data_IF_421276455768
#
_entry.id   IF_421276455768
#
_cell.length_a   1.000
_cell.length_b   1.000
_cell.length_c   1.000
_cell.angle_alpha   90.00
_cell.angle_beta   90.00
_cell.angle_gamma   90.00
#
_symmetry.space_group_name_H-M   'P 1'
#
loop_
_entity.id
_entity.type
_entity.pdbx_description
1 polymer ?
#
# COMPACT_ATOMS: atom_id res chain seq x y z
N UNK A 1 6.87 -6.23 -19.31
CA UNK A 1 6.63 -5.54 -17.67
C UNK A 1 7.82 -5.16 -16.98
N UNK A 2 8.66 -6.24 -16.53
CA UNK A 2 10.12 -5.52 -15.99
C UNK A 2 10.81 -4.28 -16.64
N UNK A 3 11.19 -4.70 -18.31
CA UNK A 3 11.31 -3.24 -18.62
C UNK A 3 11.12 -2.08 -18.61
N UNK A 4 9.68 -1.97 -18.66
CA UNK A 4 9.02 -0.46 -18.58
C UNK A 4 9.22 -0.37 -17.04
N UNK A 5 9.14 -0.94 -15.96
CA UNK A 5 9.54 -0.58 -14.60
C UNK A 5 10.97 -0.22 -14.66
N UNK A 6 11.62 -0.92 -15.14
CA UNK A 6 13.34 -0.37 -14.94
C UNK A 6 14.04 0.43 -15.70
N UNK A 7 12.88 1.13 -16.46
CA UNK A 7 13.49 2.48 -17.29
C UNK A 7 14.01 3.51 -16.26
N UNK A 8 14.98 4.22 -16.92
CA UNK A 8 15.53 5.21 -15.91
C UNK A 8 14.56 6.12 -15.38
N UNK A 9 14.45 6.46 -13.87
CA UNK A 9 13.74 7.84 -13.58
C UNK A 9 14.12 8.54 -14.15
N UNK A 10 12.78 9.37 -14.56
CA UNK A 10 12.98 11.04 -14.94
C UNK A 10 12.13 12.42 -14.15
N UNK A 11 12.64 13.63 -14.28
CA UNK A 11 11.97 14.58 -13.47
C UNK A 11 10.34 15.05 -14.03
N UNK A 12 10.00 14.04 -14.87
CA UNK A 12 8.56 14.47 -15.79
C UNK A 12 7.82 13.38 -14.44
N UNK A 13 8.45 12.29 -14.28
CA UNK A 13 7.18 11.23 -13.54
C UNK A 13 7.68 12.00 -11.92
N UNK A 14 8.05 12.50 -11.57
CA UNK A 14 8.39 13.22 -10.28
C UNK A 14 7.38 14.25 -10.17
N UNK A 15 7.68 15.27 -11.20
CA UNK A 15 6.29 16.68 -11.43
C UNK A 15 4.70 15.82 -11.52
N UNK A 16 4.88 14.48 -12.58
CA UNK A 16 3.59 14.23 -12.37
C UNK A 16 3.32 13.60 -11.05
N UNK A 17 3.84 12.81 -10.16
CA UNK A 17 3.63 12.61 -8.76
C UNK A 17 3.10 13.48 -7.69
N UNK A 18 4.40 14.46 -7.74
CA UNK A 18 3.75 15.47 -7.13
C UNK A 18 2.55 16.37 -7.33
N UNK A 19 1.98 16.16 -8.41
CA UNK A 19 0.73 17.32 -9.03
C UNK A 19 -0.34 16.28 -8.23
N UNK A 20 0.01 15.49 -8.67
CA UNK A 20 -1.19 14.37 -7.46
C UNK A 20 -1.50 13.67 -6.67
N UNK A 21 -0.65 14.29 -5.97
CA UNK A 21 -0.60 14.87 -4.45
C UNK A 21 -1.95 15.55 -3.92
N UNK A 22 -2.91 15.62 -3.36
CA UNK A 22 -3.86 16.13 -2.46
C UNK A 22 -3.40 17.72 -1.57
N UNK A 23 -3.59 18.25 -1.89
CA UNK A 23 -2.73 19.83 -1.07
C UNK A 23 -3.21 19.42 0.24
N UNK A 24 -4.08 19.24 0.85
CA UNK A 24 -4.95 19.08 2.15
C UNK A 24 -4.08 18.22 2.86
N UNK A 25 -3.08 16.98 2.24
CA UNK A 25 -2.72 16.14 3.28
C UNK A 25 -1.87 17.02 4.55
N UNK A 26 -1.96 15.68 5.50
CA UNK A 26 -1.00 16.34 6.49
C UNK A 26 0.25 16.11 6.56
N UNK A 27 1.37 17.10 7.14
CA UNK A 27 2.90 17.27 7.06
C UNK A 27 3.15 15.57 7.71
N UNK A 28 4.62 15.72 7.40
CA UNK A 28 5.29 15.11 8.01
C UNK A 28 5.96 15.61 9.29
N UNK A 29 7.54 14.78 10.09
CA UNK A 29 7.92 15.54 11.07
C UNK A 29 8.37 16.65 10.49
N UNK A 30 8.51 16.93 9.22
CA UNK A 30 9.45 18.32 9.01
C UNK A 30 8.12 19.54 9.12
N UNK A 31 6.95 19.11 9.26
CA UNK A 31 6.08 20.46 9.01
C UNK A 31 5.52 20.84 7.49
N UNK A 32 6.08 20.31 6.75
CA UNK A 32 5.92 20.99 5.76
C UNK A 32 5.21 20.16 4.46
N UNK A 33 3.83 20.77 4.71
CA UNK A 33 2.73 20.16 3.66
C UNK A 33 2.71 20.26 2.05
N UNK A 34 2.09 19.40 1.68
CA UNK A 34 2.18 19.71 0.22
C UNK A 34 1.78 21.26 -0.60
N UNK A 35 0.78 21.61 -0.18
CA UNK A 35 0.33 23.40 -0.08
C UNK A 35 2.09 23.83 -0.34
N UNK A 36 2.77 23.94 0.86
CA UNK A 36 3.96 25.01 0.70
C UNK A 36 4.84 24.50 -0.37
N UNK A 37 5.02 23.15 -0.99
CA UNK A 37 5.66 22.60 -1.72
C UNK A 37 5.39 23.53 -3.25
N UNK A 38 3.83 23.49 -3.08
CA UNK A 38 3.20 23.78 -4.72
C UNK A 38 3.23 25.38 -5.07
N UNK A 39 3.42 26.46 -3.10
CA UNK A 39 3.53 27.78 -3.32
C UNK A 39 4.88 27.91 -3.92
N UNK A 40 6.02 27.64 -3.81
CA UNK A 40 7.09 27.60 -3.43
C UNK A 40 7.98 26.47 -4.71
N UNK A 41 7.25 25.81 -5.64
CA UNK A 41 7.88 24.86 -6.56
C UNK A 41 8.94 25.40 -7.10
N UNK A 42 8.50 26.51 -7.88
CA UNK A 42 9.82 27.12 -8.89
C UNK A 42 10.83 27.72 -8.49
N UNK A 43 10.88 27.45 -7.06
CA UNK A 43 12.34 27.66 -5.79
C UNK A 43 12.77 26.08 -5.91
N UNK A 44 12.22 25.85 -5.52
CA UNK A 44 12.89 24.40 -4.80
C UNK A 44 12.29 23.20 -5.64
N UNK A 45 11.99 22.81 -7.21
CA UNK A 45 11.34 22.11 -7.77
C UNK A 45 12.92 21.39 -7.91
N UNK A 46 14.12 22.36 -8.76
CA UNK A 46 15.23 20.97 -8.72
C UNK A 46 16.00 20.28 -7.91
N UNK A 47 16.20 21.13 -6.77
CA UNK A 47 16.43 20.38 -5.27
C UNK A 47 15.78 19.57 -4.94
N UNK A 48 14.53 19.03 -5.02
CA UNK A 48 13.22 18.05 -4.66
C UNK A 48 13.01 17.07 -5.79
N UNK A 49 13.47 17.56 -7.13
CA UNK A 49 13.82 16.38 -7.97
C UNK A 49 15.07 15.63 -8.39
N UNK A 50 15.88 16.65 -7.73
CA UNK A 50 16.96 15.91 -8.21
C UNK A 50 17.69 14.76 -6.70
N UNK A 51 16.56 15.02 -5.17
CA UNK A 51 16.93 14.71 -4.27
C UNK A 51 15.88 13.08 -4.32
N UNK A 52 14.83 13.37 -4.86
CA UNK A 52 13.73 12.25 -5.48
C UNK A 52 14.53 11.25 -6.66
N UNK A 53 15.20 11.95 -7.31
CA UNK A 53 15.72 10.79 -8.34
C UNK A 53 17.14 9.93 -7.47
N UNK A 54 17.65 10.98 -6.87
CA UNK A 54 18.93 10.61 -6.02
C UNK A 54 18.49 8.98 -4.76
N UNK A 55 17.57 9.65 -4.35
CA UNK A 55 16.22 8.16 -3.52
C UNK A 55 16.14 6.84 -4.80
N UNK A 56 15.69 7.01 -5.31
CA UNK A 56 15.39 6.19 -6.38
C UNK A 56 16.11 5.10 -7.08
N UNK A 57 17.41 5.85 -7.00
CA UNK A 57 18.73 5.14 -8.00
C UNK A 57 19.39 4.55 -6.63
N UNK A 58 19.21 5.27 -5.48
CA UNK A 58 19.84 4.38 -4.40
C UNK A 58 21.26 5.48 -4.16
N UNK A 59 21.20 6.09 -4.64
CA UNK A 59 22.47 7.53 -4.37
C UNK A 59 22.48 8.19 -2.91
N UNK A 60 20.90 8.33 -2.71
CA UNK A 60 20.78 8.98 -1.53
C UNK A 60 20.18 7.81 -0.69
N UNK A 61 20.29 7.93 0.84
CA UNK A 61 19.47 7.02 1.87
C UNK A 61 17.97 7.25 1.66
N UNK A 62 17.06 6.53 1.41
CA UNK A 62 15.39 6.38 1.96
C UNK A 62 15.63 7.09 3.11
N UNK A 63 15.96 6.35 4.83
CA UNK A 63 15.82 6.87 6.11
C UNK A 63 15.88 8.19 6.00
N UNK A 64 16.48 8.95 5.53
CA UNK A 64 16.27 10.76 5.69
C UNK A 64 14.91 11.06 5.03
N UNK A 65 14.28 10.62 4.39
CA UNK A 65 12.95 11.07 4.52
C UNK A 65 12.03 10.08 5.06
N UNK A 66 12.02 9.12 5.31
CA UNK A 66 11.16 7.85 5.84
C UNK A 66 11.08 8.09 7.54
N UNK A 67 11.09 9.37 7.72
CA UNK A 67 10.50 9.99 9.35
C UNK A 67 9.23 9.81 9.28
N UNK A 68 8.66 8.95 10.22
CA UNK A 68 6.85 8.89 10.36
C UNK A 68 6.37 9.13 11.86
N UNK A 69 5.46 10.32 11.64
CA UNK A 69 4.40 10.41 12.60
C UNK A 69 3.39 9.48 12.59
N UNK A 70 2.69 8.54 13.79
CA UNK A 70 2.03 7.73 13.62
C UNK A 70 0.99 8.35 14.73
N UNK A 71 -0.13 8.67 13.86
CA UNK A 71 -1.07 9.38 15.08
C UNK A 71 -2.60 8.71 14.90
N UNK A 72 -3.15 9.03 16.20
CA UNK A 72 -4.17 7.71 17.06
C UNK A 72 -5.70 8.69 16.01
N UNK A 73 -6.41 8.27 15.33
CA UNK A 73 -7.67 8.33 14.79
C UNK A 73 -8.78 7.55 15.83
N UNK A 74 -9.65 8.51 16.35
CA UNK A 74 -10.66 7.60 17.23
C UNK A 74 -11.91 6.71 15.86
N UNK A 75 -12.23 5.64 16.30
CA UNK A 75 -13.17 5.03 15.62
C UNK A 75 -14.54 5.19 15.56
N UNK A 76 -14.35 5.45 16.88
CA UNK A 76 -15.55 5.71 17.89
C UNK A 76 -15.75 6.88 18.58
N UNK A 77 -17.22 7.18 18.91
CA UNK A 77 -17.25 8.38 19.98
C UNK A 77 -16.52 7.46 21.26
N UNK A 78 -16.06 8.61 21.52
CA UNK A 78 -15.06 8.48 23.55
C UNK A 78 -14.39 6.69 23.36
N UNK A 79 -13.32 6.94 22.41
CA UNK A 79 -12.32 5.69 22.38
C UNK A 79 -11.59 5.30 24.12
N UNK A 80 -12.30 4.55 24.51
CA UNK A 80 -11.66 3.77 25.74
C UNK A 80 -10.32 2.82 25.63
N UNK A 81 -10.42 2.19 24.33
CA UNK A 81 -9.21 1.05 24.34
C UNK A 81 -8.35 1.47 22.97
N UNK A 82 -7.53 0.96 22.80
CA UNK A 82 -6.56 0.74 21.99
C UNK A 82 -6.61 0.39 20.23
N UNK A 83 -7.88 -0.43 20.90
CA UNK A 83 -8.75 -1.08 19.43
C UNK A 83 -9.70 -0.14 19.42
N UNK A 84 -10.43 1.13 19.54
CA UNK A 84 -11.05 2.10 19.13
C UNK A 84 -10.17 3.02 18.37
N UNK A 85 -8.90 2.97 18.80
CA UNK A 85 -8.04 3.83 18.26
C UNK A 85 -7.55 3.03 16.14
N UNK A 86 -7.54 3.91 15.84
CA UNK A 86 -6.81 3.67 14.28
C UNK A 86 -5.67 4.51 13.83
N UNK A 87 -4.41 3.61 13.82
CA UNK A 87 -3.04 4.14 13.44
C UNK A 87 -3.08 4.93 12.12
N UNK A 88 -2.55 5.87 11.96
CA UNK A 88 -2.77 6.82 10.47
C UNK A 88 -0.56 6.75 10.82
N UNK A 89 -0.32 6.78 9.53
CA UNK A 89 1.30 7.26 9.03
C UNK A 89 1.29 8.90 8.69
N UNK A 90 1.94 9.73 9.10
CA UNK A 90 2.00 10.66 8.19
C UNK A 90 3.40 10.47 8.15
N UNK A 91 3.79 10.50 6.35
CA UNK A 91 4.98 10.56 5.86
C UNK A 91 5.41 11.56 5.51
N UNK A 92 6.49 12.18 4.98
CA UNK A 92 7.03 13.92 4.19
C UNK A 92 6.59 13.92 3.16
N UNK A 93 6.33 15.15 2.82
CA UNK A 93 5.70 14.80 1.38
C UNK A 93 6.72 14.21 0.34
N UNK A 94 8.43 14.70 0.34
CA UNK A 94 9.40 14.25 -0.15
C UNK A 94 9.09 12.19 -0.75
N UNK A 95 8.86 11.76 0.34
CA UNK A 95 8.83 10.57 0.31
C UNK A 95 7.21 10.37 -0.15
N UNK A 96 6.24 10.54 -0.30
CA UNK A 96 5.09 10.77 -0.58
C UNK A 96 4.81 10.99 -2.36
N UNK A 97 6.12 11.83 -3.08
CA UNK A 97 6.35 11.35 -4.18
C UNK A 97 7.12 10.63 -4.64
N UNK A 98 8.25 10.01 -3.70
CA UNK A 98 8.79 8.84 -4.19
C UNK A 98 8.41 7.66 -4.40
N UNK A 99 7.08 7.43 -3.08
CA UNK A 99 6.32 6.17 -3.36
C UNK A 99 5.52 6.31 -4.74
N UNK A 100 4.92 7.74 -4.93
CA UNK A 100 3.71 7.63 -5.49
C UNK A 100 4.56 7.26 -7.54
N UNK A 101 5.65 7.76 -7.16
CA UNK A 101 6.06 7.82 -8.75
C UNK A 101 6.22 6.24 -9.32
N UNK A 102 6.66 5.26 -7.90
CA UNK A 102 6.81 3.47 -7.64
C UNK A 102 5.38 3.54 -8.33
N UNK A 103 4.15 3.80 -7.42
CA UNK A 103 2.82 3.43 -7.32
C UNK A 103 2.64 3.30 -8.89
N UNK A 104 2.59 4.68 -9.22
CA UNK A 104 2.53 5.44 -11.24
C UNK A 104 3.10 3.84 -12.08
N UNK A 105 3.65 3.70 -11.81
CA UNK A 105 4.59 2.53 -12.79
C UNK A 105 4.05 0.94 -12.33
N UNK A 106 3.73 0.71 -11.14
CA UNK A 106 3.27 -0.05 -10.69
C UNK A 106 1.99 -0.53 -11.46
N UNK A 107 1.01 0.73 -11.15
CA UNK A 107 -0.23 0.54 -12.29
C UNK A 107 -0.56 0.05 -13.17
N UNK A 108 0.56 0.08 -13.77
CA UNK A 108 0.17 -0.42 -15.33
C UNK A 108 0.78 -2.17 -15.16
N UNK A 109 1.42 -2.31 -13.92
CA UNK A 109 1.85 -3.79 -14.60
C UNK A 109 1.34 -4.43 -13.50
N UNK A 110 0.55 -4.27 -12.54
CA UNK A 110 -0.05 -4.92 -10.87
C UNK A 110 -1.79 -5.57 -11.94
N UNK A 111 -1.98 -5.12 -12.68
CA UNK A 111 -3.62 -6.00 -13.61
C UNK A 111 -3.00 -7.27 -14.36
N UNK A 112 -1.78 -7.17 -14.84
CA UNK A 112 -1.37 -8.47 -15.37
C UNK A 112 -0.79 -9.81 -14.13
N UNK A 113 -0.54 -9.11 -12.84
CA UNK A 113 -0.16 -10.43 -11.59
C UNK A 113 -1.23 -10.53 -11.42
N UNK A 114 -2.38 -10.17 -11.09
CA UNK A 114 -3.42 -9.76 -10.06
C UNK A 114 -4.84 -10.82 -10.86
N UNK A 115 -5.40 -11.84 -10.22
CA UNK A 115 -6.84 -12.04 -10.96
C UNK A 115 -7.57 -11.28 -11.16
N UNK A 116 -8.58 -11.66 -12.08
CA UNK A 116 -9.35 -10.65 -12.69
C UNK A 116 -10.64 -10.81 -11.55
N UNK A 117 -10.90 -11.47 -10.47
CA UNK A 117 -11.83 -11.60 -9.72
C UNK A 117 -11.24 -10.73 -8.39
N UNK A 118 -10.06 -10.00 -8.68
CA UNK A 118 -9.49 -9.36 -7.63
C UNK A 118 -9.80 -7.91 -7.90
N UNK A 119 -10.87 -7.09 -7.09
CA UNK A 119 -11.54 -6.02 -7.49
C UNK A 119 -10.87 -4.86 -6.58
N UNK A 120 -10.04 -5.03 -5.26
CA UNK A 120 -9.65 -3.68 -4.93
C UNK A 120 -8.64 -3.32 -4.88
N UNK A 121 -8.33 -1.79 -5.01
CA UNK A 121 -6.64 -1.00 -5.17
C UNK A 121 -6.52 -1.33 -6.71
N UNK A 122 -7.17 -1.57 -7.81
CA UNK A 122 -6.82 -2.14 -8.81
C UNK A 122 -8.07 -0.44 -9.81
N UNK A 123 -7.12 -0.06 -10.55
CA UNK A 123 -8.04 1.38 -11.46
C UNK A 123 -8.71 0.17 -12.55
N UNK A 124 -9.87 0.89 -12.58
CA UNK A 124 -11.11 0.59 -13.42
C UNK A 124 -11.68 -0.52 -12.76
N UNK A 125 -11.97 -1.04 -11.35
CA UNK A 125 -12.18 -1.99 -11.23
C UNK A 125 -12.92 -1.55 -9.59
N UNK A 126 -14.33 -2.09 -9.61
CA UNK A 126 -15.64 -1.37 -8.64
C UNK A 126 -15.76 -2.25 -7.42
N UNK A 127 -16.29 -2.29 -6.73
CA UNK A 127 -16.08 -3.12 -5.62
C UNK A 127 -18.08 -3.52 -5.85
N UNK A 128 -18.51 -3.12 -6.22
CA UNK A 128 -20.25 -3.25 -6.66
C UNK A 128 -20.21 -4.68 -7.64
N UNK A 129 -19.32 -4.58 -8.14
CA UNK A 129 -18.67 -5.99 -9.03
C UNK A 129 -18.60 -7.36 -8.37
N UNK A 130 -17.50 -7.23 -6.91
CA UNK A 130 -17.54 -8.06 -5.87
C UNK A 130 -18.77 -8.49 -5.30
N UNK A 131 -19.63 -7.61 -5.08
CA UNK A 131 -20.64 -7.72 -4.24
C UNK A 131 -22.33 -8.46 -5.49
N UNK A 132 -22.28 -8.35 -6.81
CA UNK A 132 -22.84 -9.06 -7.59
C UNK A 132 -22.53 -10.64 -7.50
N UNK A 133 -20.99 -10.83 -8.02
CA UNK A 133 -20.90 -12.08 -7.83
C UNK A 133 -20.73 -12.46 -6.72
N UNK A 134 -20.84 -12.12 -5.93
CA UNK A 134 -21.09 -12.79 -4.08
C UNK A 134 -22.79 -13.03 -4.11
N UNK A 135 -23.20 -12.11 -4.52
CA UNK A 135 -24.84 -12.59 -4.27
C UNK A 135 -25.02 -13.95 -5.57
N UNK A 136 -24.42 -14.22 -6.39
CA UNK A 136 -24.31 -14.97 -7.46
C UNK A 136 -24.03 -15.91 -7.00
N UNK A 137 -22.43 -16.51 -6.65
CA UNK A 137 -22.36 -17.88 -5.94
C UNK A 137 -23.45 -18.25 -4.91
N UNK A 138 -23.77 -17.12 -4.19
CA UNK A 138 -25.15 -17.39 -2.88
C UNK A 138 -25.98 -18.26 -3.50
N UNK A 139 -26.36 -17.06 -4.14
CA UNK A 139 -27.97 -17.53 -5.10
C UNK A 139 -27.86 -19.38 -5.61
N UNK A 140 -26.92 -19.43 -6.73
CA UNK A 140 -26.21 -21.18 -7.03
C UNK A 140 -26.39 -22.37 -6.01
N UNK A 141 -25.72 -21.66 -4.78
CA UNK A 141 -25.83 -22.43 -3.73
C UNK A 141 -27.00 -22.93 -3.53
N UNK A 142 -27.91 -21.79 -2.75
CA UNK A 142 -29.32 -21.97 -2.00
C UNK A 142 -30.24 -22.40 -3.44
N UNK A 143 -30.17 -22.67 -4.63
CA UNK A 143 -30.82 -23.37 -5.53
C UNK A 143 -30.32 -24.55 -5.98
N UNK A 144 -28.97 -25.36 -5.39
CA UNK A 144 -28.60 -26.58 -5.68
C UNK A 144 -28.20 -26.67 -7.08
N UNK A 145 -28.19 -25.33 -8.05
CA UNK A 145 -27.88 -26.21 -9.52
C UNK A 145 -25.79 -26.48 -9.81
N UNK A 146 -25.14 -26.08 -8.48
CA UNK A 146 -23.86 -27.18 -8.58
C UNK A 146 -23.99 -28.26 -8.77
N UNK A 147 -23.39 -28.84 -9.52
CA UNK A 147 -23.17 -30.42 -9.65
C UNK A 147 -22.84 -31.51 -7.85
N UNK A 148 -22.42 -30.47 -7.18
CA UNK A 148 -21.94 -31.21 -6.02
C UNK A 148 -22.77 -30.77 -4.56
N UNK A 149 -23.03 -32.30 -3.95
CA UNK A 149 -24.23 -32.10 -2.46
C UNK A 149 -23.71 -31.20 -1.88
N UNK A 150 -22.63 -30.57 -1.50
CA UNK A 150 -22.25 -30.02 -0.23
C UNK A 150 -21.02 -28.62 -0.69
N UNK A 151 -22.06 -27.86 -1.10
CA UNK A 151 -21.45 -26.62 -1.50
C UNK A 151 -21.67 -25.76 0.23
N UNK A 152 -20.15 -24.84 0.09
CA UNK A 152 -20.23 -24.09 0.93
C UNK A 152 -19.32 -22.65 0.68
N UNK A 153 -19.96 -21.80 1.35
CA UNK A 153 -18.71 -20.56 1.04
C UNK A 153 -18.63 -20.07 2.04
N UNK A 154 -17.07 -19.71 1.90
CA UNK A 154 -15.98 -19.54 3.49
C UNK A 154 -15.68 -17.80 2.80
N UNK A 155 -15.88 -17.08 3.97
CA UNK A 155 -15.68 -15.95 4.33
C UNK A 155 -13.94 -15.60 5.06
N UNK A 156 -12.93 -15.43 4.73
CA UNK A 156 -11.41 -14.99 5.40
C UNK A 156 -11.28 -13.89 5.42
N UNK A 157 -11.37 -13.68 6.37
CA UNK A 157 -10.38 -12.26 6.87
C UNK A 157 -9.66 -11.94 7.40
N UNK A 158 -8.60 -11.52 6.98
CA UNK A 158 -6.64 -11.31 7.74
C UNK A 158 -6.48 -10.06 8.94
N UNK A 159 -6.90 -10.55 9.98
CA UNK A 159 -6.80 -9.82 10.80
C UNK A 159 -5.64 -8.71 11.18
N UNK A 160 -5.11 -7.42 10.54
CA UNK A 160 -4.58 -6.54 10.96
C UNK A 160 -3.36 -6.60 9.97
N UNK A 161 -4.04 -7.09 8.53
CA UNK A 161 -3.17 -7.77 7.21
C UNK A 161 -2.01 -6.49 6.90
N UNK A 162 -2.06 -5.41 7.12
CA UNK A 162 -1.30 -4.23 6.93
C UNK A 162 -0.21 -4.52 8.15
N UNK A 163 -0.49 -4.95 9.61
CA UNK A 163 0.66 -4.59 10.43
C UNK A 163 1.84 -5.61 10.62
N UNK A 164 0.86 -7.10 10.06
CA UNK A 164 2.01 -8.32 10.32
C UNK A 164 2.50 -8.89 9.08
N UNK A 165 2.62 -8.23 8.17
CA UNK A 165 3.62 -8.51 6.92
C UNK A 165 4.98 -8.46 7.55
N UNK A 166 5.44 -10.21 6.80
CA UNK A 166 6.83 -10.22 7.11
C UNK A 166 7.42 -9.40 6.26
N UNK A 167 8.65 -8.48 6.05
CA UNK A 167 9.43 -8.17 4.95
C UNK A 167 10.04 -9.39 3.88
N UNK A 168 10.17 -9.87 4.46
CA UNK A 168 11.06 -10.97 4.16
C UNK A 168 10.41 -11.87 3.01
N UNK A 169 8.90 -12.41 3.59
CA UNK A 169 7.66 -12.61 2.94
C UNK A 169 7.55 -11.97 1.77
N UNK A 170 7.28 -11.07 1.70
CA UNK A 170 7.10 -9.66 1.01
C UNK A 170 7.85 -9.59 -0.41
N UNK A 171 9.16 -9.31 0.62
CA UNK A 171 10.35 -10.07 -1.41
C UNK A 171 10.19 -11.42 -1.67
N UNK A 172 9.93 -12.68 -1.30
CA UNK A 172 9.45 -13.64 -1.86
C UNK A 172 8.16 -13.17 -2.63
N UNK A 173 7.38 -13.10 -2.67
CA UNK A 173 5.63 -12.70 -3.00
C UNK A 173 6.38 -12.05 -4.40
N UNK A 174 6.75 -10.79 -4.43
CA UNK A 174 6.79 -10.07 -5.72
C UNK A 174 8.32 -10.89 -6.06
N UNK A 175 9.25 -11.63 -6.17
CA UNK A 175 10.37 -12.36 -6.85
C UNK A 175 8.75 -13.51 -7.41
N UNK A 176 8.27 -14.19 -6.87
CA UNK A 176 7.79 -15.28 -7.35
C UNK A 176 6.15 -14.55 -8.25
N UNK A 177 6.03 -13.52 -8.29
CA UNK A 177 5.29 -12.43 -9.16
C UNK A 177 6.18 -12.37 -10.19
N UNK A 178 7.32 -12.31 -10.49
CA UNK A 178 8.27 -12.29 -11.56
C UNK A 178 8.68 -10.93 -12.00
N UNK A 179 8.94 -9.91 -10.52
CA UNK A 179 9.49 -8.77 -10.58
C UNK A 179 11.19 -9.14 -10.19
N UNK A 180 11.63 -8.25 -11.32
CA UNK A 180 13.55 -8.64 -11.01
C UNK A 180 13.65 -7.43 -9.98
N UNK A 181 14.75 -8.41 -9.45
CA UNK A 181 15.56 -7.97 -8.24
C UNK A 181 15.98 -6.78 -7.30
N UNK A 182 16.16 -5.59 -8.34
CA UNK A 182 15.94 -4.63 -8.66
C UNK A 182 15.37 -3.83 -8.39
N UNK A 183 14.07 -3.71 -8.66
CA UNK A 183 12.83 -3.10 -8.39
C UNK A 183 12.30 -3.52 -7.21
N UNK A 184 12.28 -4.82 -7.11
CA UNK A 184 11.93 -5.22 -5.52
C UNK A 184 13.01 -4.88 -3.82
N UNK A 185 14.23 -4.83 -4.77
CA UNK A 185 15.40 -3.76 -3.51
C UNK A 185 15.02 -2.46 -3.59
N UNK A 186 14.34 -1.30 -4.49
CA UNK A 186 13.90 -0.43 -4.26
C UNK A 186 12.50 -0.34 -3.19
N UNK A 187 11.31 -0.90 -3.65
CA UNK A 187 10.23 -1.56 -2.91
C UNK A 187 10.76 -1.63 -1.46
N UNK A 188 11.87 -2.67 -1.21
CA UNK A 188 11.81 -3.14 0.12
C UNK A 188 12.59 -2.10 0.62
N UNK A 189 13.54 -1.49 0.06
CA UNK A 189 14.52 0.15 0.66
C UNK A 189 13.44 0.73 1.18
N UNK A 190 12.43 1.18 1.00
CA UNK A 190 10.91 2.12 0.76
C UNK A 190 10.39 1.73 1.96
N UNK A 191 10.25 -0.28 2.21
CA UNK A 191 9.47 -0.04 3.27
C UNK A 191 10.49 -0.23 4.72
N UNK A 192 11.89 -0.41 4.90
CA UNK A 192 12.31 -1.13 5.68
C UNK A 192 12.79 0.21 6.35
N UNK A 193 13.33 1.50 5.67
CA UNK A 193 14.22 2.50 6.47
C UNK A 193 13.17 3.38 7.20
N UNK A 194 12.46 2.65 7.46
CA UNK A 194 11.13 3.96 8.29
C UNK A 194 11.29 3.70 9.81
N UNK A 195 11.32 4.98 10.01
CA UNK A 195 11.56 4.88 11.56
C UNK A 195 10.27 5.95 11.88
N UNK A 196 9.68 5.09 13.02
CA UNK A 196 8.28 5.69 13.75
C UNK A 196 8.68 6.69 14.76
N UNK A 197 7.37 7.78 15.14
CA UNK A 197 7.44 8.06 16.37
C UNK A 197 6.21 8.07 16.66
N UNK A 198 5.09 8.13 17.71
CA UNK A 198 3.53 8.43 18.02
C UNK A 198 4.12 9.40 18.56
N UNK A 199 2.74 10.58 18.51
CA UNK A 199 2.36 11.70 18.55
C UNK A 199 0.89 11.57 19.47
N UNK A 200 1.21 11.82 20.82
CA UNK A 200 -0.03 12.15 22.00
C UNK A 200 0.04 13.33 22.88
N UNK A 201 -1.10 13.95 22.51
CA UNK A 201 -1.44 14.90 23.03
C UNK A 201 -0.44 16.11 22.92
N UNK A 202 0.53 16.09 21.63
CA UNK A 202 1.01 17.03 21.09
C UNK A 202 2.74 17.06 21.08
N UNK A 203 2.70 15.64 22.33
CA UNK A 203 4.25 15.23 22.38
C UNK A 203 4.72 14.07 21.62
N UNK A 204 5.64 13.98 21.10
CA UNK A 204 6.59 12.68 20.12
C UNK A 204 6.93 11.91 21.07
N UNK A 205 6.53 10.58 21.05
CA UNK A 205 7.75 9.74 21.46
C UNK A 205 9.16 9.34 20.90
N UNK A 206 10.07 8.86 21.47
CA UNK A 206 11.10 8.28 21.24
C UNK A 206 10.92 7.96 19.67
N UNK A 207 12.01 7.35 19.01
CA UNK A 207 11.59 7.29 17.60
C UNK A 207 11.92 6.04 17.56
N UNK A 208 11.43 4.39 16.86
CA UNK A 208 11.91 2.97 17.05
C UNK A 208 11.52 2.58 15.62
N UNK A 209 12.08 1.30 15.16
CA UNK A 209 12.29 0.81 13.89
C UNK A 209 11.22 -0.08 13.71
N UNK A 210 10.27 -0.17 13.05
CA UNK A 210 9.65 -1.23 12.88
C UNK A 210 10.42 -2.27 12.38
N UNK A 211 10.06 -3.48 12.62
CA UNK A 211 10.72 -5.07 11.68
C UNK A 211 9.66 -5.97 10.80
N UNK A 212 8.50 -5.51 11.11
CA UNK A 212 7.79 -5.72 9.70
C UNK A 212 6.69 -4.66 9.62
N UNK A 213 5.55 -5.44 8.58
CA UNK A 213 3.95 -4.98 8.63
C UNK A 213 4.42 -3.56 7.45
N UNK A 214 3.40 -3.11 6.98
CA UNK A 214 3.16 -2.34 6.16
C UNK A 214 2.06 -0.78 6.54
N UNK A 215 2.92 0.45 6.47
CA UNK A 215 2.09 1.69 6.66
C UNK A 215 0.80 2.10 6.25
N UNK A 216 -0.24 2.05 7.46
CA UNK A 216 -1.18 2.67 6.87
C UNK A 216 -1.52 4.24 6.58
N UNK A 217 -1.93 4.66 5.50
CA UNK A 217 -1.60 5.78 5.06
C UNK A 217 -0.26 6.52 3.97
N UNK A 218 0.42 5.25 3.50
CA UNK A 218 1.41 5.19 2.53
C UNK A 218 1.04 5.23 1.51
N UNK A 219 1.47 5.62 0.52
CA UNK A 219 0.86 5.56 -1.00
C UNK A 219 1.38 3.86 -1.39
N UNK A 220 2.02 3.59 -0.96
CA UNK A 220 2.74 2.04 -1.47
C UNK A 220 1.88 1.00 -0.48
N UNK A 221 1.42 1.20 0.30
CA UNK A 221 0.43 0.08 0.82
C UNK A 221 -0.36 -0.31 0.24
N UNK A 222 -1.44 0.37 0.17
CA UNK A 222 -3.08 -0.35 -0.84
C UNK A 222 -2.25 -0.69 -1.41
N UNK A 223 -1.81 -0.74 -2.64
CA UNK A 223 -0.99 -1.45 -3.89
C UNK A 223 -0.59 -2.49 -3.35
N UNK A 224 0.63 -2.71 -2.17
CA UNK A 224 0.97 -4.30 -2.41
C UNK A 224 0.20 -5.00 -1.09
N UNK A 225 -0.35 -4.42 0.23
CA UNK A 225 -1.64 -5.60 0.25
C UNK A 225 -2.53 -6.42 -0.76
N UNK A 226 -2.78 -5.77 -1.78
CA UNK A 226 -3.60 -6.41 -2.94
C UNK A 226 -2.62 -7.73 -3.47
N UNK A 227 -1.42 -7.78 -3.39
CA UNK A 227 -0.35 -8.53 -4.19
C UNK A 227 -0.30 -9.55 -2.67
N UNK A 228 0.17 -9.22 -1.45
CA UNK A 228 0.44 -9.98 -0.83
C UNK A 228 -1.03 -10.86 -0.59
N UNK A 229 -1.89 -10.84 -0.77
CA UNK A 229 -3.55 -11.34 -0.53
C UNK A 229 -3.14 -12.54 -1.24
N UNK A 230 -2.69 -12.04 -3.03
CA UNK A 230 -3.19 -13.38 -3.98
C UNK A 230 -2.26 -14.67 -3.95
N UNK A 231 -0.46 -14.32 -2.74
CA UNK A 231 0.35 -15.71 -3.05
C UNK A 231 -0.11 -16.02 -1.65
N UNK A 232 -0.63 -15.83 -0.75
CA UNK A 232 -1.17 -16.04 0.53
C UNK A 232 -2.42 -17.21 0.24
N UNK A 233 -3.38 -16.92 -0.89
CA UNK A 233 -3.99 -17.76 -1.21
C UNK A 233 -4.01 -19.32 -1.88
N UNK A 234 -2.72 -18.71 -3.04
CA UNK A 234 -2.39 -20.00 -3.79
C UNK A 234 -1.78 -20.88 -3.37
N UNK A 235 -0.68 -20.20 -2.03
CA UNK A 235 -0.10 -21.34 -1.31
C UNK A 235 -1.01 -21.99 -0.47
N UNK A 236 -1.67 -22.34 -0.18
CA UNK A 236 -2.57 -22.95 -0.07
C UNK A 236 -3.48 -23.83 -0.94
N UNK A 237 -3.08 -25.51 -0.65
CA UNK A 237 -3.62 -26.63 -1.46
C UNK A 237 -4.76 -26.47 -1.35
N UNK A 238 -5.15 -26.32 -0.16
CA UNK A 238 -6.95 -26.28 -0.26
C UNK A 238 -7.97 -25.80 -0.96
N UNK A 239 -7.33 -24.33 -1.17
CA UNK A 239 -8.02 -23.20 -1.72
C UNK A 239 -7.95 -23.07 -3.13
N UNK A 240 -7.07 -23.99 -3.92
CA UNK A 240 -6.69 -24.00 -5.19
C UNK A 240 -8.01 -24.74 -6.25
N UNK A 241 -9.02 -24.96 -5.72
CA UNK A 241 -10.47 -25.08 -6.54
C UNK A 241 -11.41 -24.49 -5.40
N UNK A 242 -11.77 -23.49 -4.87
CA UNK A 242 -12.53 -22.56 -4.09
C UNK A 242 -12.42 -21.48 -4.81
N UNK A 243 -13.36 -21.04 -5.00
CA UNK A 243 -13.80 -19.94 -5.33
C UNK A 243 -13.42 -18.77 -4.51
N UNK A 244 -12.36 -18.29 -3.81
CA UNK A 244 -11.95 -17.54 -2.89
C UNK A 244 -12.34 -16.08 -2.94
N UNK A 245 -13.31 -15.39 -2.87
CA UNK A 245 -13.44 -14.29 -2.56
C UNK A 245 -13.31 -13.58 -0.92
N UNK A 246 -11.62 -12.83 -1.04
CA UNK A 246 -11.49 -11.89 -0.12
C UNK A 246 -12.01 -10.57 -0.61
N UNK A 247 -12.96 -10.00 0.44
CA UNK A 247 -13.79 -9.12 0.44
C UNK A 247 -12.66 -8.21 1.28
N UNK A 248 -11.54 -7.68 1.29
CA UNK A 248 -10.70 -6.92 2.31
C UNK A 248 -12.00 -5.96 2.68
N UNK A 249 -12.51 -6.35 3.77
CA UNK A 249 -13.53 -5.09 4.62
C UNK A 249 -12.04 -4.05 4.59
N UNK A 250 -12.54 -2.82 4.67
CA UNK A 250 -11.71 -1.75 5.01
C UNK A 250 -12.43 -1.56 6.05
N UNK A 251 -13.15 -2.58 7.05
CA UNK A 251 -13.68 -2.07 7.78
C UNK A 251 -12.71 -2.75 9.02
N UNK A 252 -12.37 -1.43 9.65
CA UNK A 252 -12.05 -1.41 10.91
C UNK A 252 -10.89 -0.27 11.52
#
# INVERSE_FOLDING_TARGET
MNESLMRDFISEEILLAFRDIDLRKAPGIDGLPSGFFRQHWDTLSADVTQLCLDLLHGSADMASVNQIIIVLIPKIKDPTTMRHLRPICLCSVIYKIVAKVLVNRMKHTIPFCINTNQEAFVQGRNISDNILITHEIIHSINIGQTKSSHDAALKLDIEKAFDKVEWSFFENVMNRMGFVPSWVSIIIRCISSASFTVKVNNSFSPFFKPQRGLRQGDPLSPFFSSSVLKDSLRTSRMLRNMICFLALELAD
#
